data_IF_745392233092
#
_entry.id   IF_745392233092
#
_cell.length_a   1.000
_cell.length_b   1.000
_cell.length_c   1.000
_cell.angle_alpha   90.00
_cell.angle_beta   90.00
_cell.angle_gamma   90.00
#
_symmetry.space_group_name_H-M   'P 1'
#
loop_
_entity.id
_entity.type
_entity.pdbx_description
1 polymer ?
#
# COMPACT_ATOMS: atom_id res chain seq x y z
N UNK A 1 -12.14 17.05 -7.14
CA UNK A 1 -11.85 15.67 -7.21
C UNK A 1 -13.37 15.25 -7.04
N UNK A 2 -13.75 14.10 -8.02
CA UNK A 2 -15.23 13.79 -8.12
C UNK A 2 -15.13 12.30 -7.23
N UNK A 3 -15.81 11.39 -7.24
CA UNK A 3 -16.31 10.64 -5.78
C UNK A 3 -15.56 9.43 -6.44
N UNK A 4 -15.80 9.18 -8.05
CA UNK A 4 -15.11 8.17 -8.78
C UNK A 4 -13.83 8.06 -9.09
N UNK A 5 -13.21 9.27 -8.89
CA UNK A 5 -11.52 9.56 -8.77
C UNK A 5 -11.56 8.86 -7.24
N UNK A 6 -11.61 9.63 -6.26
CA UNK A 6 -11.76 9.11 -4.93
C UNK A 6 -11.48 7.52 -4.62
N UNK A 7 -12.62 6.93 -5.16
CA UNK A 7 -13.06 5.18 -5.06
C UNK A 7 -11.82 4.74 -6.20
N UNK A 8 -11.19 4.86 -7.10
CA UNK A 8 -10.35 4.15 -7.67
C UNK A 8 -9.33 4.78 -7.04
N UNK A 9 -8.93 5.53 -6.60
CA UNK A 9 -7.48 6.49 -5.70
C UNK A 9 -7.38 5.46 -4.68
N UNK A 10 -8.55 4.85 -4.21
CA UNK A 10 -8.81 4.37 -2.68
C UNK A 10 -8.46 3.24 -2.92
N UNK A 11 -8.89 2.61 -4.23
CA UNK A 11 -9.36 0.77 -4.27
C UNK A 11 -7.40 0.44 -5.11
N UNK A 12 -6.98 1.52 -5.64
CA UNK A 12 -5.22 1.45 -5.73
C UNK A 12 -4.75 1.16 -5.18
N UNK A 13 -4.85 1.87 -3.90
CA UNK A 13 -3.87 2.24 -3.17
C UNK A 13 -4.26 1.07 -2.36
N UNK A 14 -5.27 0.43 -1.99
CA UNK A 14 -5.63 -0.79 -1.59
C UNK A 14 -4.75 -2.10 -1.79
N UNK A 15 -5.24 -2.24 -3.24
CA UNK A 15 -4.53 -3.13 -3.83
C UNK A 15 -2.83 -3.36 -4.10
N UNK A 16 -2.48 -2.13 -4.26
CA UNK A 16 -0.52 -2.06 -4.00
C UNK A 16 -0.73 -2.35 -2.36
N UNK A 17 -1.48 -2.01 -1.38
CA UNK A 17 -1.12 -2.37 0.23
C UNK A 17 -1.14 -4.17 0.15
N UNK A 18 -2.26 -4.43 -0.30
CA UNK A 18 -2.55 -6.39 -0.27
C UNK A 18 -1.28 -6.86 -0.27
N UNK A 19 -0.82 -6.32 -1.90
CA UNK A 19 -0.02 -7.00 -2.62
C UNK A 19 1.76 -6.82 -2.20
N UNK A 20 1.89 -5.89 -1.54
CA UNK A 20 2.42 -6.15 -0.77
C UNK A 20 3.17 -6.66 0.75
N UNK A 21 1.41 -6.97 1.50
CA UNK A 21 2.26 -7.61 2.70
C UNK A 21 1.42 -8.74 1.74
N UNK A 22 1.05 -9.42 1.19
CA UNK A 22 1.33 -10.77 0.48
C UNK A 22 2.34 -11.28 0.28
N UNK A 23 3.01 -10.36 -0.32
CA UNK A 23 4.51 -10.41 -0.65
C UNK A 23 5.60 -10.59 0.61
N UNK A 24 5.28 -9.61 1.39
CA UNK A 24 6.19 -9.65 2.76
C UNK A 24 5.76 -10.69 3.48
N UNK A 25 4.38 -11.59 3.38
CA UNK A 25 4.42 -12.84 3.99
C UNK A 25 4.89 -13.98 3.49
N UNK A 26 5.06 -13.93 2.05
CA UNK A 26 5.32 -15.29 1.87
C UNK A 26 7.07 -14.90 2.08
N UNK A 27 7.44 -13.68 1.86
CA UNK A 27 9.23 -13.89 2.12
C UNK A 27 9.45 -13.92 3.72
N UNK A 28 8.54 -13.50 4.81
CA UNK A 28 8.81 -13.94 6.19
C UNK A 28 7.93 -14.68 6.69
N UNK A 29 7.79 -16.01 6.93
CA UNK A 29 6.75 -17.20 6.95
C UNK A 29 6.53 -17.52 8.49
N UNK A 30 7.47 -16.80 9.23
CA UNK A 30 7.38 -16.68 10.61
C UNK A 30 6.93 -15.37 11.08
N UNK A 31 5.69 -15.19 11.71
CA UNK A 31 5.44 -13.65 11.80
C UNK A 31 4.94 -13.69 12.78
N UNK A 32 4.76 -13.34 14.20
CA UNK A 32 4.18 -12.88 15.46
C UNK A 32 3.41 -11.98 15.45
N UNK A 33 2.31 -12.29 15.84
CA UNK A 33 1.24 -11.03 15.61
C UNK A 33 1.58 -9.16 15.68
N UNK A 34 2.67 -8.98 16.36
CA UNK A 34 3.45 -7.89 16.60
C UNK A 34 4.24 -7.39 14.88
N UNK A 35 4.29 -8.59 14.73
CA UNK A 35 5.39 -8.60 13.35
C UNK A 35 4.43 -8.13 12.13
N UNK A 36 3.00 -8.57 12.20
CA UNK A 36 2.19 -8.99 11.41
C UNK A 36 1.72 -7.37 11.44
N UNK A 37 1.51 -6.75 12.51
CA UNK A 37 1.02 -5.14 12.50
C UNK A 37 1.86 -4.24 11.95
N UNK A 38 3.17 -4.72 12.26
CA UNK A 38 4.40 -3.62 11.40
C UNK A 38 4.63 -3.82 10.07
N UNK A 39 4.56 -5.31 9.34
CA UNK A 39 4.78 -5.07 7.87
C UNK A 39 3.57 -4.72 7.47
N UNK A 40 2.20 -4.98 7.91
CA UNK A 40 0.78 -4.29 7.27
C UNK A 40 0.94 -2.58 7.07
N UNK A 41 1.40 -2.21 8.72
CA UNK A 41 2.08 -0.34 8.81
C UNK A 41 2.75 -0.14 7.59
N UNK A 42 3.68 -1.17 7.31
CA UNK A 42 5.58 -0.77 6.34
C UNK A 42 4.80 -1.13 4.81
N UNK A 43 3.87 -1.79 4.79
CA UNK A 43 3.48 -1.74 3.55
C UNK A 43 2.58 -0.53 3.49
N UNK A 44 1.82 -0.07 3.99
CA UNK A 44 0.75 1.06 3.78
C UNK A 44 1.72 2.20 3.55
N UNK A 45 2.80 2.39 4.68
CA UNK A 45 3.60 3.37 3.71
C UNK A 45 4.17 3.16 2.79
N UNK A 46 4.61 2.38 2.19
CA UNK A 46 4.81 1.77 1.00
C UNK A 46 4.26 2.34 -0.13
N UNK A 47 3.00 1.84 0.02
CA UNK A 47 2.07 2.10 -1.07
C UNK A 47 1.58 3.48 -1.04
N UNK A 48 1.46 4.42 0.20
CA UNK A 48 0.90 5.66 0.14
C UNK A 48 2.26 6.23 -0.59
N UNK A 49 3.44 6.43 -0.29
CA UNK A 49 4.63 6.86 -0.92
C UNK A 49 4.76 6.45 -2.19
N UNK A 50 4.72 5.08 -2.81
CA UNK A 50 4.38 5.07 -4.76
C UNK A 50 3.09 5.37 -5.21
N UNK A 51 1.82 5.79 -4.18
CA UNK A 51 1.05 6.69 -4.50
C UNK A 51 1.53 8.79 -4.73
N UNK A 52 2.20 8.65 -3.77
CA UNK A 52 2.54 10.62 -3.84
C UNK A 52 3.73 9.93 -4.85
N UNK A 53 4.42 9.31 -4.97
CA UNK A 53 5.63 9.75 -6.15
C UNK A 53 4.90 9.58 -7.66
N UNK A 54 3.86 8.80 -7.87
CA UNK A 54 2.87 8.83 -9.35
C UNK A 54 2.40 9.73 -9.57
N UNK A 55 1.88 10.50 -8.21
CA UNK A 55 1.30 12.22 -8.31
C UNK A 55 2.05 13.10 -8.27
N UNK A 56 2.91 13.20 -7.64
CA UNK A 56 4.24 14.25 -8.18
C UNK A 56 5.08 14.17 -9.30
N UNK A 57 4.67 13.03 -10.06
CA UNK A 57 5.55 13.08 -11.00
C UNK A 57 4.28 13.21 -12.46
N UNK A 58 3.11 12.61 -12.29
CA UNK A 58 1.96 13.17 -13.16
C UNK A 58 1.34 14.44 -13.13
N UNK A 59 2.10 15.49 -12.29
CA UNK A 59 1.59 16.89 -11.33
C UNK A 59 2.50 17.53 -12.40
N UNK A 60 3.26 17.48 -13.22
CA UNK A 60 4.11 18.00 -13.89
C UNK A 60 3.72 17.86 -15.38
#
# INVERSE_FOLDING_TARGET
>A
MTPRTTLLAGAELTAWWAGLAVLWLVLISAVDALELAVGAGVAAMGALAARAARRAVAGR
#
